data_IF_391141277966
#
_entry.id   IF_391141277966
#
_cell.length_a   1.000
_cell.length_b   1.000
_cell.length_c   1.000
_cell.angle_alpha   90.00
_cell.angle_beta   90.00
_cell.angle_gamma   90.00
#
_symmetry.space_group_name_H-M   'P 1'
#
loop_
_entity.id
_entity.type
_entity.pdbx_description
1 polymer ?
#
# COMPACT_ATOMS: atom_id res chain seq x y z
N UNK A 1 -35.18 36.29 -18.39
CA UNK A 1 -33.75 36.07 -17.60
C UNK A 1 -33.36 34.63 -17.93
N UNK A 2 -32.20 35.28 -18.86
CA UNK A 2 -30.54 33.86 -18.79
C UNK A 2 -29.91 34.01 -17.71
N UNK A 3 -29.94 33.08 -16.95
CA UNK A 3 -28.52 32.41 -16.13
C UNK A 3 -27.85 31.35 -16.59
N UNK A 4 -26.86 32.06 -17.29
CA UNK A 4 -26.01 31.30 -17.82
C UNK A 4 -24.36 30.90 -16.20
N UNK A 5 -24.80 29.51 -16.56
CA UNK A 5 -23.92 28.72 -15.04
C UNK A 5 -23.09 28.60 -15.99
N UNK A 6 -20.99 29.44 -15.81
CA UNK A 6 -20.13 29.31 -16.02
C UNK A 6 -19.58 28.05 -15.11
N UNK A 7 -19.14 27.19 -15.01
CA UNK A 7 -19.07 26.51 -14.16
C UNK A 7 -17.55 26.11 -14.59
N UNK A 8 -16.72 25.98 -13.20
CA UNK A 8 -15.37 26.35 -14.05
C UNK A 8 -14.60 24.86 -13.22
N UNK A 9 -15.51 24.14 -12.96
CA UNK A 9 -14.59 22.57 -12.64
C UNK A 9 -15.82 21.59 -12.66
N UNK A 10 -15.81 20.36 -13.05
CA UNK A 10 -16.46 19.09 -12.94
C UNK A 10 -15.96 18.35 -13.34
N UNK A 11 -17.19 17.08 -13.02
CA UNK A 11 -16.06 15.50 -12.08
C UNK A 11 -17.44 14.43 -12.56
N UNK A 12 -17.22 13.44 -12.50
CA UNK A 12 -17.79 12.12 -12.26
C UNK A 12 -18.00 12.12 -14.04
N UNK A 13 -17.29 12.18 -14.88
CA UNK A 13 -16.94 11.46 -16.47
C UNK A 13 -16.43 10.18 -15.92
N UNK A 14 -16.24 9.60 -17.87
CA UNK A 14 -15.64 8.25 -17.66
C UNK A 14 -14.40 8.18 -16.89
N UNK A 15 -14.26 7.36 -16.07
CA UNK A 15 -13.29 7.13 -15.27
C UNK A 15 -12.08 7.08 -16.40
N UNK A 16 -11.90 6.65 -17.27
CA UNK A 16 -10.68 6.36 -18.66
C UNK A 16 -9.99 7.77 -18.60
N UNK A 17 -10.66 8.90 -18.38
CA UNK A 17 -10.06 9.83 -18.28
C UNK A 17 -9.00 10.71 -17.87
N UNK A 18 -8.04 11.43 -18.36
CA UNK A 18 -6.48 11.45 -17.45
C UNK A 18 -6.69 12.80 -16.81
N UNK A 19 -7.83 13.49 -17.07
CA UNK A 19 -8.34 14.48 -15.98
C UNK A 19 -9.08 13.96 -14.48
N UNK A 20 -9.74 12.53 -14.99
CA UNK A 20 -10.69 12.19 -13.70
C UNK A 20 -10.04 11.29 -12.78
N UNK A 21 -8.25 11.20 -13.11
CA UNK A 21 -7.73 9.99 -12.36
C UNK A 21 -7.13 10.41 -10.93
N UNK A 22 -7.19 10.05 -10.46
CA UNK A 22 -6.53 10.58 -8.42
C UNK A 22 -5.26 10.18 -8.14
N UNK A 23 -4.75 11.15 -7.11
CA UNK A 23 -3.44 10.52 -6.33
C UNK A 23 -3.37 9.29 -5.56
N UNK A 24 -2.70 8.54 -5.67
CA UNK A 24 -2.24 7.62 -4.37
C UNK A 24 -0.75 7.77 -3.76
N UNK A 25 -0.45 7.90 -2.73
CA UNK A 25 0.80 8.08 -2.24
C UNK A 25 0.54 7.47 -0.61
N UNK A 26 1.64 6.33 -0.31
CA UNK A 26 1.75 5.86 1.04
C UNK A 26 2.85 5.76 1.65
N UNK A 27 3.08 6.07 2.70
CA UNK A 27 4.30 5.91 3.44
C UNK A 27 4.14 5.25 4.71
N UNK A 28 4.56 4.52 5.15
CA UNK A 28 5.21 3.46 6.75
C UNK A 28 6.06 2.65 6.54
N UNK A 29 6.31 1.82 7.75
CA UNK A 29 7.06 0.75 7.83
C UNK A 29 6.85 -0.59 7.19
N UNK A 30 5.98 -0.25 6.57
CA UNK A 30 4.86 -1.61 5.91
C UNK A 30 5.24 -1.35 4.57
N UNK A 31 5.72 -0.32 3.92
CA UNK A 31 5.45 0.36 2.37
C UNK A 31 7.07 0.12 2.29
N UNK A 32 7.55 -0.28 0.72
CA UNK A 32 8.74 -0.47 0.14
C UNK A 32 9.31 1.26 0.12
N UNK A 33 10.17 1.99 0.46
CA UNK A 33 10.50 3.05 0.27
C UNK A 33 11.43 3.57 -1.48
N UNK A 34 10.94 4.66 -1.46
CA UNK A 34 11.48 5.14 -3.04
C UNK A 34 10.66 3.85 -4.49
N UNK A 35 9.48 3.48 -3.84
CA UNK A 35 8.93 2.44 -4.53
C UNK A 35 7.56 3.39 -5.83
N UNK A 36 7.48 3.44 -7.08
CA UNK A 36 6.45 4.12 -8.00
C UNK A 36 5.99 2.76 -8.67
N UNK A 37 4.56 2.70 -8.07
CA UNK A 37 3.36 1.92 -8.42
C UNK A 37 2.96 2.06 -10.23
N UNK A 38 2.61 0.91 -10.92
CA UNK A 38 1.93 1.45 -12.28
C UNK A 38 0.23 1.90 -11.43
N UNK A 39 -0.31 2.33 -12.60
CA UNK A 39 -1.72 3.00 -12.19
C UNK A 39 -2.62 1.58 -12.04
N UNK A 40 -3.43 1.99 -10.86
CA UNK A 40 -4.51 0.95 -10.80
C UNK A 40 -5.62 1.76 -9.78
N UNK A 41 -6.38 0.79 -10.02
CA UNK A 41 -8.12 0.99 -9.74
C UNK A 41 -7.79 0.92 -7.92
N UNK A 42 -8.95 2.44 -7.93
CA UNK A 42 -9.17 2.11 -6.39
C UNK A 42 -10.03 1.43 -5.48
N UNK A 43 -10.62 0.24 -6.21
CA UNK A 43 -11.14 -0.44 -5.53
C UNK A 43 -10.20 -1.64 -4.70
N UNK A 44 -8.75 -1.48 -5.09
CA UNK A 44 -7.77 -2.43 -4.56
C UNK A 44 -7.08 -1.99 -3.09
N UNK A 45 -7.99 -0.81 -3.15
CA UNK A 45 -6.94 -0.19 -2.14
C UNK A 45 -7.88 -0.63 -0.45
N UNK A 46 -9.04 -1.16 -0.50
CA UNK A 46 -9.96 -1.85 0.44
C UNK A 46 -9.23 -2.95 0.89
N UNK A 47 -8.40 -4.18 0.36
CA UNK A 47 -7.56 -5.27 0.49
C UNK A 47 -6.18 -4.71 0.74
N UNK A 48 -5.74 -4.03 0.29
CA UNK A 48 -4.77 -3.26 1.15
C UNK A 48 -4.62 -3.31 2.42
N UNK A 49 -5.76 -1.92 2.91
CA UNK A 49 -5.93 -1.67 3.85
C UNK A 49 -6.10 -2.80 5.18
N UNK A 50 -7.07 -3.73 4.49
CA UNK A 50 -7.45 -4.96 5.47
C UNK A 50 -6.06 -5.39 5.85
N UNK A 51 -5.35 -5.93 4.56
CA UNK A 51 -3.61 -6.70 4.83
C UNK A 51 -2.86 -6.08 6.04
N UNK A 52 -2.87 -4.16 5.88
CA UNK A 52 -1.95 -3.58 7.10
C UNK A 52 -2.64 -3.52 7.84
N UNK A 53 -3.94 -3.89 8.64
CA UNK A 53 -4.47 -3.48 9.62
C UNK A 53 -4.88 -4.71 10.34
N UNK A 54 -4.41 -5.76 9.38
CA UNK A 54 -4.60 -7.58 10.13
C UNK A 54 -6.14 -7.63 10.20
N UNK A 55 -6.75 -7.78 9.41
CA UNK A 55 -8.48 -8.08 9.74
C UNK A 55 -8.97 -8.48 8.70
N UNK A 56 -9.87 -9.51 8.48
CA UNK A 56 -10.29 -9.85 7.06
C UNK A 56 -11.30 -9.56 6.48
N UNK A 57 -10.93 -9.25 5.06
CA UNK A 57 -11.98 -8.18 4.27
C UNK A 57 -13.07 -9.22 4.29
N UNK A 58 -14.43 -8.29 3.74
CA UNK A 58 -15.71 -8.39 3.61
C UNK A 58 -15.91 -8.72 2.12
N UNK A 59 -16.46 -9.31 1.19
CA UNK A 59 -16.53 -9.60 0.24
C UNK A 59 -16.60 -7.99 -0.61
N UNK A 60 -15.53 -8.17 -1.73
CA UNK A 60 -15.35 -6.35 -2.26
C UNK A 60 -14.47 -7.15 -3.91
N UNK A 61 -14.49 -5.93 -4.76
CA UNK A 61 -14.29 -6.59 -5.82
C UNK A 61 -12.88 -6.26 -6.32
N UNK A 62 -11.87 -5.66 -5.08
CA UNK A 62 -10.44 -5.64 -5.39
C UNK A 62 -9.78 -6.82 -5.50
N UNK A 63 -8.73 -6.63 -5.81
CA UNK A 63 -7.49 -7.89 -5.53
C UNK A 63 -6.43 -7.40 -5.11
N UNK A 64 -5.77 -7.66 -3.81
CA UNK A 64 -4.88 -7.69 -2.78
C UNK A 64 -3.15 -7.78 -4.03
N UNK A 65 -3.44 -9.05 -4.91
CA UNK A 65 -2.39 -8.66 -5.71
C UNK A 65 -1.44 -7.72 -6.74
N UNK A 66 -2.54 -6.70 -7.10
CA UNK A 66 -2.44 -5.36 -7.54
C UNK A 66 -1.20 -4.72 -6.99
N UNK A 67 -1.60 -4.64 -5.42
CA UNK A 67 -0.80 -3.37 -4.83
C UNK A 67 0.06 -4.19 -3.78
N UNK A 68 0.25 -5.43 -3.27
CA UNK A 68 1.02 -6.22 -2.39
C UNK A 68 2.31 -6.02 -2.94
N UNK A 69 2.72 -5.87 -3.82
CA UNK A 69 4.02 -5.05 -4.45
C UNK A 69 4.58 -3.65 -3.80
N UNK A 70 3.74 -3.13 -3.54
CA UNK A 70 3.92 -1.67 -2.49
C UNK A 70 4.77 -2.06 -1.30
N UNK A 71 4.27 -3.33 -0.34
CA UNK A 71 4.64 -3.69 1.16
C UNK A 71 6.26 -4.97 0.82
N UNK A 72 6.79 -4.45 2.05
CA UNK A 72 8.21 -5.11 1.98
C UNK A 72 7.38 -6.38 2.74
N UNK A 73 8.82 -7.47 1.90
CA UNK A 73 8.63 -8.55 2.58
C UNK A 73 9.51 -8.78 3.84
N UNK A 74 7.96 -9.91 4.41
CA UNK A 74 7.89 -9.97 6.25
C UNK A 74 9.44 -10.65 6.62
N UNK A 75 10.63 -10.47 5.69
CA UNK A 75 11.63 -11.35 6.31
C UNK A 75 13.08 -9.77 6.12
N UNK A 76 13.03 -8.79 5.64
CA UNK A 76 13.34 -7.34 5.72
C UNK A 76 13.95 -6.83 7.05
N UNK A 77 13.09 -7.37 7.70
CA UNK A 77 13.37 -6.90 9.40
C UNK A 77 13.80 -7.28 10.47
N UNK A 78 14.26 -8.46 9.96
CA UNK A 78 14.63 -9.29 10.79
C UNK A 78 16.18 -9.94 10.30
N UNK A 79 17.01 -9.11 10.16
CA UNK A 79 18.62 -9.40 9.67
C UNK A 79 18.70 -9.47 11.16
N UNK A 80 18.84 -11.02 11.51
CA UNK A 80 19.71 -11.61 12.58
C UNK A 80 21.21 -10.53 13.06
N UNK A 81 21.25 -10.04 14.00
CA UNK A 81 22.56 -8.89 13.78
C UNK A 81 23.25 -10.32 14.48
N UNK A 82 24.49 -9.99 13.83
CA UNK A 82 25.54 -11.04 13.80
C UNK A 82 25.73 -10.94 15.18
N UNK A 83 25.79 -10.00 16.05
CA UNK A 83 26.02 -9.66 17.82
C UNK A 83 24.92 -10.53 18.27
N UNK A 84 23.83 -10.38 18.20
CA UNK A 84 22.66 -11.19 18.78
C UNK A 84 23.34 -12.75 18.81
N UNK A 85 23.74 -13.39 17.57
CA UNK A 85 23.69 -14.74 16.95
C UNK A 85 24.59 -15.41 17.68
N UNK A 86 25.98 -14.51 18.05
CA UNK A 86 27.44 -14.80 18.67
C UNK A 86 26.88 -14.64 20.46
N UNK A 87 26.27 -13.71 20.73
CA UNK A 87 25.57 -13.34 21.82
C UNK A 87 24.61 -14.86 22.89
N UNK A 88 24.05 -15.56 21.79
CA UNK A 88 23.21 -16.83 21.65
C UNK A 88 24.01 -17.98 22.12
N UNK A 89 25.04 -18.44 20.76
CA UNK A 89 26.27 -19.06 20.69
C UNK A 89 27.16 -18.91 22.24
N UNK A 90 27.65 -17.87 22.87
CA UNK A 90 28.48 -18.07 23.85
C UNK A 90 27.71 -18.19 25.31
N UNK A 91 25.96 -17.96 24.95
CA UNK A 91 25.09 -18.83 26.32
C UNK A 91 24.82 -20.32 26.12
N UNK A 92 25.27 -20.13 24.80
CA UNK A 92 24.64 -21.91 24.58
C UNK A 92 26.39 -22.96 25.10
N UNK A 93 27.90 -21.85 24.86
CA UNK A 93 28.41 -22.67 25.44
C UNK A 93 29.02 -22.73 26.99
N UNK A 94 28.18 -22.45 27.67
CA UNK A 94 28.45 -21.86 29.23
C UNK A 94 27.63 -23.17 30.22
N UNK A 95 27.25 -23.63 29.64
CA UNK A 95 26.16 -25.06 30.19
C UNK A 95 27.19 -26.01 29.73
#
# INVERSE_FOLDING_TARGET
RLIVYVNKGDHGFHNGEMDMKTIFRAFGPSFKRNFVSEPFDSIHIYPLMCKLLQVEPAPHNGSLAVTEDMLRSRGESAGLSITLLLLLLSMLSVS
#
